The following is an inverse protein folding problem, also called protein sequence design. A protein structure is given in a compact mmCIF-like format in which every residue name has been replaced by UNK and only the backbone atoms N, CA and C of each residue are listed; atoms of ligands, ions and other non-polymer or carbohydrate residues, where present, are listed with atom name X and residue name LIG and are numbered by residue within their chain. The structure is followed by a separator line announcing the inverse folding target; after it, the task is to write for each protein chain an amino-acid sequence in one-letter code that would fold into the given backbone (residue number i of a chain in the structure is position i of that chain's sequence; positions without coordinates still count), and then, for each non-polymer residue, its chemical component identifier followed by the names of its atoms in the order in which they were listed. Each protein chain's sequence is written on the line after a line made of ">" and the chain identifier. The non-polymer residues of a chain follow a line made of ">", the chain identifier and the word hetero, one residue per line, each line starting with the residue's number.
data_IF_451809644708
#
_entry.id   IF_451809644708
#
_cell.length_a   1.000
_cell.length_b   1.000
_cell.length_c   1.000
_cell.angle_alpha   90.00
_cell.angle_beta   90.00
_cell.angle_gamma   90.00
#
_symmetry.space_group_name_H-M   'P 1'
#
loop_
_entity.id
_entity.type
_entity.pdbx_description
1 polymer ?
#
# COMPACT_ATOMS: atom_id res chain seq x y z
N UNK A 1 -17.72 -7.88 7.28
CA UNK A 1 -17.61 -6.48 7.51
C UNK A 1 -18.57 -6.35 9.05
N UNK A 2 -19.68 -7.33 8.97
CA UNK A 2 -20.17 -6.95 10.76
C UNK A 2 -20.83 -6.02 10.87
N UNK A 3 -21.82 -6.08 9.98
CA UNK A 3 -22.69 -4.76 9.95
C UNK A 3 -24.17 -5.22 9.89
N UNK A 4 -24.07 -6.05 10.63
CA UNK A 4 -25.81 -7.17 10.57
C UNK A 4 -26.78 -6.45 11.75
N UNK A 5 -25.62 -6.22 12.57
CA UNK A 5 -26.37 -5.29 13.99
C UNK A 5 -26.66 -3.73 13.70
N UNK A 6 -26.41 -3.37 13.14
CA UNK A 6 -26.77 -2.32 12.52
C UNK A 6 -27.34 -1.97 11.41
N UNK A 7 -28.25 -3.35 10.84
CA UNK A 7 -28.49 -2.54 9.08
C UNK A 7 -29.99 -1.81 8.66
N UNK A 8 -30.84 -1.53 9.98
CA UNK A 8 -31.51 -0.64 9.78
C UNK A 8 -31.57 0.71 10.44
N UNK A 9 -30.25 0.40 10.68
CA UNK A 9 -29.80 2.25 11.67
C UNK A 9 -29.76 3.60 10.17
N UNK A 10 -30.24 4.71 10.47
CA UNK A 10 -29.98 5.35 9.67
C UNK A 10 -28.38 5.82 9.45
N UNK A 11 -27.52 5.81 8.85
CA UNK A 11 -26.54 6.52 8.40
C UNK A 11 -25.69 7.36 8.96
N UNK A 12 -26.96 8.58 8.69
CA UNK A 12 -26.80 9.86 9.73
C UNK A 12 -27.74 10.71 10.14
N UNK A 13 -27.73 11.06 11.67
CA UNK A 13 -28.92 12.31 12.06
C UNK A 13 -28.45 12.96 13.05
N UNK A 14 -29.18 13.68 13.22
CA UNK A 14 -28.42 14.59 14.11
C UNK A 14 -29.11 14.29 15.71
N UNK A 15 -30.47 13.78 15.83
CA UNK A 15 -30.96 13.54 17.22
C UNK A 15 -31.65 12.01 17.09
N UNK A 16 -31.36 11.26 16.00
CA UNK A 16 -31.58 9.71 16.30
C UNK A 16 -30.30 9.47 16.08
N UNK A 17 -30.28 7.91 16.70
CA UNK A 17 -29.27 6.99 16.95
C UNK A 17 -29.19 6.26 15.28
N UNK A 18 -27.61 6.93 14.83
CA UNK A 18 -26.55 6.68 13.81
C UNK A 18 -25.47 5.83 13.79
N UNK A 19 -25.20 5.22 12.47
CA UNK A 19 -23.84 4.63 12.56
C UNK A 19 -22.78 5.45 13.07
N UNK A 20 -21.81 4.62 13.74
CA UNK A 20 -20.56 4.81 14.55
C UNK A 20 -19.97 5.02 13.36
N UNK A 21 -19.07 5.91 13.66
CA UNK A 21 -17.95 6.24 12.45
C UNK A 21 -17.15 5.34 11.70
N UNK A 22 -16.95 4.22 12.94
CA UNK A 22 -15.93 2.94 12.23
C UNK A 22 -17.50 2.21 11.59
N UNK A 23 -18.70 2.17 11.69
CA UNK A 23 -20.04 1.20 11.14
C UNK A 23 -19.84 2.36 9.75
N UNK A 24 -19.58 3.57 9.86
CA UNK A 24 -19.96 4.11 8.40
C UNK A 24 -18.94 3.59 7.27
N UNK A 25 -17.39 4.11 8.19
CA UNK A 25 -16.46 3.50 7.44
C UNK A 25 -16.32 2.08 6.37
N UNK A 26 -17.21 0.90 7.63
CA UNK A 26 -17.00 -0.43 6.99
C UNK A 26 -18.07 -0.12 6.13
N UNK A 27 -19.40 0.70 6.12
CA UNK A 27 -20.64 0.72 5.46
C UNK A 27 -19.80 0.77 3.58
N UNK A 28 -19.20 2.10 3.78
CA UNK A 28 -18.48 2.67 3.05
C UNK A 28 -17.64 1.95 1.43
N UNK A 29 -16.85 0.46 2.71
CA UNK A 29 -16.23 -0.36 2.09
C UNK A 29 -16.76 -1.33 1.70
N UNK A 30 -18.11 -1.57 2.16
CA UNK A 30 -18.70 -2.74 1.77
C UNK A 30 -19.25 -2.20 0.46
N UNK A 31 -19.88 -1.23 -0.05
CA UNK A 31 -20.52 -0.60 -0.98
C UNK A 31 -19.79 -0.64 -2.31
N UNK A 32 -18.50 -0.60 -2.01
CA UNK A 32 -17.00 -0.54 -3.57
C UNK A 32 -16.97 -1.71 -3.61
N UNK A 33 -17.22 -3.05 -2.44
CA UNK A 33 -16.88 -4.55 -2.68
C UNK A 33 -18.50 -4.92 -3.42
N UNK A 34 -19.52 -4.30 -3.21
CA UNK A 34 -20.50 -4.84 -3.57
C UNK A 34 -20.54 -4.76 -5.14
N UNK A 35 -19.70 -4.01 -6.10
CA UNK A 35 -19.39 -3.46 -7.44
C UNK A 35 -18.49 -5.22 -8.40
N UNK A 36 -18.15 -5.82 -7.08
CA UNK A 36 -17.23 -7.07 -7.60
C UNK A 36 -15.57 -6.80 -8.07
N UNK A 37 -15.35 -5.53 -7.99
CA UNK A 37 -13.81 -5.19 -8.94
C UNK A 37 -12.89 -6.40 -8.86
N UNK A 38 -12.42 -6.45 -10.17
CA UNK A 38 -10.88 -6.86 -10.25
C UNK A 38 -9.87 -6.50 -9.48
N UNK A 39 -9.55 -5.51 -9.38
CA UNK A 39 -8.79 -4.46 -8.55
C UNK A 39 -9.44 -3.59 -7.40
N UNK A 40 -8.45 -2.90 -6.31
CA UNK A 40 -9.15 -2.55 -4.98
C UNK A 40 -8.00 -1.27 -4.57
N UNK A 41 -8.40 -0.06 -4.53
CA UNK A 41 -7.31 0.88 -4.41
C UNK A 41 -7.82 1.34 -2.68
N UNK A 42 -6.82 0.86 -1.91
CA UNK A 42 -7.18 1.74 -0.41
C UNK A 42 -6.83 2.63 0.28
N UNK A 43 -6.95 4.01 0.45
CA UNK A 43 -6.05 4.35 1.27
C UNK A 43 -6.65 4.93 2.30
N UNK A 44 -5.09 4.27 3.24
CA UNK A 44 -5.27 4.31 4.82
C UNK A 44 -6.51 3.71 5.56
N UNK A 45 -6.94 2.80 4.90
CA UNK A 45 -8.20 1.74 5.58
C UNK A 45 -7.94 1.73 7.10
N UNK A 46 -6.97 1.18 7.67
CA UNK A 46 -7.03 1.69 8.87
C UNK A 46 -7.23 2.57 10.22
N UNK A 47 -6.88 4.00 9.21
CA UNK A 47 -6.70 5.55 9.68
C UNK A 47 -7.85 5.55 10.77
N UNK A 48 -7.51 5.43 12.04
CA UNK A 48 -8.75 6.02 12.94
C UNK A 48 -9.53 4.97 13.39
N UNK A 49 -9.02 3.96 13.46
CA UNK A 49 -9.47 2.38 14.14
C UNK A 49 -8.61 2.23 15.36
N UNK A 50 -8.99 1.69 16.21
CA UNK A 50 -8.26 0.94 17.06
C UNK A 50 -7.70 -0.04 16.63
N UNK A 51 -6.84 -1.11 17.19
CA UNK A 51 -5.44 -2.10 16.74
C UNK A 51 -6.67 -3.63 16.47
N UNK A 52 -7.65 -3.91 17.50
CA UNK A 52 -8.36 -4.65 17.02
C UNK A 52 -9.23 -4.63 15.47
N UNK A 53 -9.72 -3.54 15.05
CA UNK A 53 -10.60 -3.26 14.14
C UNK A 53 -9.85 -2.41 12.74
N UNK A 54 -8.62 -2.54 12.83
CA UNK A 54 -7.61 -2.39 12.07
C UNK A 54 -7.79 -3.36 11.46
N UNK A 55 -6.74 -4.41 12.39
CA UNK A 55 -6.33 -5.83 11.93
C UNK A 55 -7.96 -6.87 11.65
N UNK A 56 -9.37 -6.64 11.78
CA UNK A 56 -10.63 -7.07 11.21
C UNK A 56 -10.30 -6.48 9.63
N UNK A 57 -9.95 -5.02 9.09
CA UNK A 57 -10.16 -4.83 7.67
C UNK A 57 -9.25 -5.57 6.96
N UNK A 58 -8.18 -5.38 7.63
CA UNK A 58 -6.88 -6.12 6.61
C UNK A 58 -6.97 -7.40 6.48
N UNK A 59 -7.48 -7.97 7.19
CA UNK A 59 -8.11 -9.65 7.06
C UNK A 59 -9.30 -9.69 6.05
N UNK A 60 -10.12 -8.67 6.05
CA UNK A 60 -11.21 -8.70 4.90
C UNK A 60 -10.46 -8.13 3.60
N UNK A 61 -9.31 -7.75 3.52
CA UNK A 61 -8.46 -7.40 2.52
C UNK A 61 -7.77 -8.48 1.78
N UNK A 62 -7.51 -9.28 3.37
CA UNK A 62 -6.53 -10.39 2.71
C UNK A 62 -7.82 -11.60 2.04
N UNK A 63 -8.89 -11.55 2.57
CA UNK A 63 -9.86 -12.50 2.46
C UNK A 63 -10.27 -12.42 0.80
N UNK A 64 -10.50 -11.04 0.60
CA UNK A 64 -10.79 -10.53 -0.79
C UNK A 64 -9.29 -11.13 -1.96
N UNK A 65 -8.29 -10.65 -1.56
CA UNK A 65 -7.14 -10.89 -2.60
C UNK A 65 -7.20 -12.63 -2.53
N UNK A 66 -6.90 -13.66 -1.19
CA UNK A 66 -7.35 -14.93 -1.71
C UNK A 66 -8.41 -15.50 -2.37
N UNK A 67 -9.28 -14.68 -2.93
CA UNK A 67 -10.21 -15.10 -3.96
C UNK A 67 -10.06 -14.20 -5.58
N UNK A 68 -9.27 -13.65 -5.48
CA UNK A 68 -8.24 -13.85 -6.95
C UNK A 68 -8.85 -12.20 -7.10
N UNK A 69 -8.71 -11.62 -6.57
CA UNK A 69 -9.07 -9.89 -6.02
C UNK A 69 -7.57 -9.38 -6.06
N UNK A 70 -7.15 -8.35 -6.59
CA UNK A 70 -5.80 -7.60 -6.46
C UNK A 70 -6.24 -6.16 -5.68
N UNK A 71 -5.69 -5.67 -4.46
CA UNK A 71 -5.55 -5.32 -3.30
C UNK A 71 -4.38 -4.16 -3.10
N UNK A 72 -4.83 -3.03 -3.77
CA UNK A 72 -3.32 -2.06 -3.55
C UNK A 72 -3.70 -0.97 -2.44
N UNK A 73 -2.87 -0.90 -1.06
CA UNK A 73 -3.56 -0.28 -0.10
C UNK A 73 -2.13 0.92 0.67
N UNK A 74 -2.53 1.83 1.12
CA UNK A 74 -1.42 2.15 1.79
C UNK A 74 -2.32 2.17 3.22
N UNK A 75 -0.70 1.96 4.10
CA UNK A 75 -0.90 1.81 5.74
C UNK A 75 0.28 2.91 6.11
N UNK A 76 0.02 3.71 6.74
CA UNK A 76 0.70 4.41 7.49
C UNK A 76 1.36 3.54 8.99
N UNK A 77 2.68 3.43 9.04
CA UNK A 77 3.04 3.07 10.47
C UNK A 77 2.07 1.85 10.31
N UNK A 78 2.53 0.17 9.63
CA UNK A 78 1.18 -1.32 10.10
C UNK A 78 2.49 -1.66 11.46
N UNK A 79 1.20 -2.26 12.03
CA UNK A 79 1.97 -3.07 13.22
C UNK A 79 2.34 -4.39 12.66
N UNK A 80 2.89 -5.29 13.48
CA UNK A 80 3.60 -6.43 13.14
C UNK A 80 2.32 -7.57 12.33
N UNK A 81 1.22 -7.47 12.87
CA UNK A 81 0.35 -8.40 12.20
C UNK A 81 -0.64 -8.06 11.19
N UNK A 82 -0.73 -6.38 11.01
CA UNK A 82 -0.69 -5.91 9.50
C UNK A 82 0.40 -6.28 8.62
N UNK A 83 1.56 -6.13 8.89
CA UNK A 83 2.67 -6.35 8.05
C UNK A 83 2.45 -8.02 7.60
N UNK A 84 2.24 -8.74 8.58
CA UNK A 84 2.08 -10.20 7.94
C UNK A 84 1.27 -10.64 6.63
N UNK A 85 0.44 -10.01 6.93
CA UNK A 85 -0.57 -9.98 5.85
C UNK A 85 -0.35 -9.77 4.46
N UNK A 86 0.82 -9.35 4.33
CA UNK A 86 0.96 -8.08 3.00
C UNK A 86 1.69 -9.25 2.01
N UNK A 87 1.27 -9.57 0.97
CA UNK A 87 2.14 -10.31 0.21
C UNK A 87 3.15 -9.62 -0.44
N UNK A 88 3.03 -8.07 -0.66
CA UNK A 88 4.09 -7.21 -1.60
C UNK A 88 4.16 -6.32 -0.85
N UNK A 89 5.20 -5.49 -0.97
CA UNK A 89 5.52 -4.38 0.01
C UNK A 89 6.35 -3.33 -0.96
N UNK A 90 6.04 -2.26 -0.86
CA UNK A 90 6.68 -0.97 -1.53
C UNK A 90 6.46 0.15 -0.83
N UNK A 91 7.69 0.42 -0.95
CA UNK A 91 8.24 1.50 0.43
C UNK A 91 8.83 2.92 -0.53
N UNK A 92 8.05 3.75 -0.21
CA UNK A 92 8.29 5.32 -0.40
C UNK A 92 9.47 5.83 0.27
N UNK A 93 10.13 7.36 0.03
CA UNK A 93 10.96 7.87 0.72
C UNK A 93 10.74 9.31 -0.34
N UNK A 94 10.14 10.14 -0.03
CA UNK A 94 10.65 11.80 -0.73
C UNK A 94 10.16 11.28 -2.00
N UNK A 95 8.99 10.55 -2.39
CA UNK A 95 8.43 10.63 -3.52
C UNK A 95 9.11 9.39 -4.50
N UNK A 96 9.80 8.68 -4.25
CA UNK A 96 10.93 7.81 -4.72
C UNK A 96 10.44 6.15 -3.86
N UNK A 97 10.68 5.47 -4.54
CA UNK A 97 10.48 3.92 -4.32
C UNK A 97 12.00 3.31 -3.95
N UNK A 98 11.95 3.09 -2.55
CA UNK A 98 13.63 2.74 -2.08
C UNK A 98 13.44 1.15 -1.70
N UNK A 99 12.31 0.40 -1.81
CA UNK A 99 11.81 -1.17 -1.93
C UNK A 99 10.51 -1.13 -3.14
N UNK A 100 10.51 -2.37 -3.64
CA UNK A 100 9.68 -2.68 -3.99
C UNK A 100 9.80 -4.60 -4.11
N UNK A 101 9.18 -5.34 -3.77
CA UNK A 101 9.57 -7.00 -3.65
C UNK A 101 8.62 -7.56 -3.25
N UNK A 102 8.61 -8.80 -2.49
CA UNK A 102 7.65 -9.53 -1.78
C UNK A 102 7.79 -8.90 0.05
N UNK A 103 6.90 -9.35 0.98
CA UNK A 103 7.19 -8.70 2.06
C UNK A 103 7.97 -9.35 2.75
N UNK A 104 8.11 -10.55 2.65
CA UNK A 104 9.32 -11.64 3.15
C UNK A 104 10.73 -11.24 2.90
N UNK A 105 10.88 -11.00 1.87
CA UNK A 105 12.66 -10.52 1.99
C UNK A 105 12.96 -9.08 1.75
N UNK A 106 11.91 -8.17 2.29
CA UNK A 106 12.62 -6.68 2.89
C UNK A 106 13.63 -6.65 4.08
N UNK A 107 13.29 -7.50 4.48
CA UNK A 107 14.62 -7.99 5.84
C UNK A 107 16.10 -8.27 5.37
N UNK A 108 15.68 -9.14 4.41
CA UNK A 108 17.16 -9.71 3.32
C UNK A 108 17.71 -8.74 2.92
N UNK A 109 16.96 -7.85 2.13
CA UNK A 109 17.33 -6.47 1.45
C UNK A 109 17.93 -5.56 2.22
N UNK A 110 17.62 -5.39 3.30
CA UNK A 110 17.94 -3.82 4.10
C UNK A 110 19.52 -5.15 4.68
N UNK A 111 19.33 -5.67 5.53
CA UNK A 111 20.38 -6.37 5.67
C UNK A 111 21.95 -6.70 4.89
N UNK A 112 21.46 -6.64 3.50
CA UNK A 112 22.81 -6.63 2.47
C UNK A 112 23.26 -5.11 2.03
N UNK A 113 22.27 -4.47 2.03
CA UNK A 113 22.63 -2.62 2.45
C UNK A 113 23.37 -1.75 3.71
N UNK A 114 23.84 -2.79 4.76
CA UNK A 114 24.22 -2.50 5.78
C UNK A 114 23.23 -1.76 7.17
N UNK A 115 22.41 -1.99 6.86
CA UNK A 115 21.14 -1.64 7.82
C UNK A 115 20.90 -3.34 8.21
N UNK A 116 21.52 -3.78 9.40
CA UNK A 116 21.21 -4.81 10.01
C UNK A 116 20.45 -4.99 11.09
N UNK A 117 19.29 -5.86 11.21
CA UNK A 117 18.35 -6.07 12.31
C UNK A 117 18.61 -6.01 13.95
N UNK A 118 18.05 -4.68 14.48
CA UNK A 118 18.41 -4.57 15.90
C UNK A 118 17.74 -5.22 16.22
N UNK A 119 18.35 -5.93 17.71
CA UNK A 119 17.28 -6.70 18.67
C UNK A 119 16.42 -5.97 19.12
N UNK A 120 15.32 -6.56 19.03
CA UNK A 120 14.00 -6.35 19.87
C UNK A 120 13.42 -5.21 19.19
N UNK A 121 13.77 -4.68 17.60
CA UNK A 121 12.78 -4.28 16.98
C UNK A 121 12.24 -4.70 15.87
N UNK A 122 10.53 -4.85 15.40
CA UNK A 122 9.55 -5.34 14.72
C UNK A 122 9.96 -4.86 13.20
N UNK A 123 10.12 -5.67 11.87
CA UNK A 123 10.35 -5.30 11.19
C UNK A 123 9.94 -4.15 10.19
N UNK A 124 8.68 -4.14 10.61
CA UNK A 124 7.47 -2.65 10.10
C UNK A 124 8.33 -1.29 10.46
N UNK A 125 8.77 -1.40 12.18
CA UNK A 125 9.22 -0.36 12.49
C UNK A 125 10.58 -0.01 11.96
N UNK A 126 11.16 -1.02 11.77
CA UNK A 126 12.79 -1.29 11.09
C UNK A 126 12.92 -0.37 9.97
N UNK A 127 12.03 -0.86 8.87
CA UNK A 127 12.22 -0.34 7.27
C UNK A 127 11.26 1.44 7.80
N UNK A 128 10.30 1.55 8.43
CA UNK A 128 9.99 2.80 9.08
C UNK A 128 10.81 3.86 9.29
N UNK A 129 11.86 3.33 10.43
CA UNK A 129 12.63 4.51 10.71
C UNK A 129 14.32 4.27 9.87
N UNK A 130 14.04 3.71 9.06
CA UNK A 130 15.05 3.69 7.70
C UNK A 130 14.58 4.48 6.99
N UNK A 131 13.10 4.62 6.50
CA UNK A 131 12.49 5.03 5.76
C UNK A 131 12.61 6.71 5.57
N UNK A 132 11.74 7.16 6.94
CA UNK A 132 11.16 7.71 7.57
C UNK A 132 12.26 8.82 7.95
N UNK A 133 12.38 10.24 8.05
CA UNK A 133 13.00 11.40 8.48
C UNK A 133 12.96 11.21 9.78
N UNK A 134 14.29 11.22 10.21
CA UNK A 134 14.69 11.67 11.45
C UNK A 134 14.59 12.97 12.08
N UNK A 135 14.25 13.55 12.98
CA UNK A 135 13.49 14.82 13.36
C UNK A 135 14.99 15.44 13.09
N UNK A 136 16.19 14.74 14.01
CA UNK A 136 17.19 15.77 14.32
C UNK A 136 18.47 15.67 13.05
N UNK A 137 17.87 14.86 11.87
CA UNK A 137 18.16 15.09 10.18
C UNK A 137 18.53 16.51 9.61
N UNK A 138 18.49 16.43 9.10
CA UNK A 138 18.94 17.97 8.11
C UNK A 138 18.46 17.33 6.97
N UNK A 139 17.64 18.24 6.11
CA UNK A 139 16.87 17.83 4.71
C UNK A 139 17.93 17.64 3.66
N UNK A 140 19.17 17.55 3.81
CA UNK A 140 20.27 17.33 3.32
C UNK A 140 20.95 16.13 3.36
N UNK A 141 20.65 15.89 4.50
CA UNK A 141 21.16 14.46 5.25
C UNK A 141 19.89 13.40 4.94
N UNK A 142 18.96 13.49 4.94
CA UNK A 142 18.01 13.09 4.89
C UNK A 142 17.69 12.27 3.13
N UNK A 143 17.69 13.62 2.75
CA UNK A 143 18.30 13.21 0.85
C UNK A 143 19.08 12.94 0.27
N UNK A 144 20.27 12.85 0.90
CA UNK A 144 21.21 11.99 0.46
C UNK A 144 21.03 10.28 1.14
N UNK A 145 20.44 10.15 2.43
CA UNK A 145 19.80 8.77 2.55
C UNK A 145 19.08 8.11 1.81
N UNK A 146 18.20 8.85 1.48
CA UNK A 146 17.28 8.67 0.20
C UNK A 146 17.62 7.96 -1.18
N UNK A 147 18.79 8.94 -1.47
CA UNK A 147 19.33 8.78 -2.67
C UNK A 147 19.97 7.79 -2.73
N UNK A 148 20.79 7.33 -1.61
CA UNK A 148 21.88 5.98 -1.60
C UNK A 148 20.53 4.99 -1.38
N UNK A 149 19.74 4.51 -0.99
CA UNK A 149 18.46 3.62 -0.62
C UNK A 149 17.54 3.44 -2.39
N UNK A 150 17.25 4.40 -3.09
CA UNK A 150 16.91 4.41 -4.43
C UNK A 150 18.22 3.76 -5.47
N UNK A 151 19.35 4.01 -5.20
CA UNK A 151 20.44 3.25 -6.14
C UNK A 151 20.45 2.24 -6.00
N UNK A 152 20.20 1.94 -4.23
CA UNK A 152 20.56 0.65 -3.62
C UNK A 152 19.69 -0.55 -4.35
N UNK A 153 18.39 0.06 -4.44
CA UNK A 153 17.14 -0.66 -4.90
C UNK A 153 17.11 -0.99 -6.28
N UNK A 154 17.40 0.43 -7.42
CA UNK A 154 17.89 0.51 -8.89
C UNK A 154 18.66 -0.99 -9.41
N UNK A 155 19.67 -1.05 -8.27
CA UNK A 155 20.94 -1.87 -8.81
C UNK A 155 20.45 -3.31 -8.20
N UNK A 156 19.79 -3.72 -7.26
CA UNK A 156 18.81 -4.80 -6.98
C UNK A 156 18.52 -5.65 -7.95
N UNK A 157 18.04 -6.76 -8.19
CA UNK A 157 18.02 -8.28 -9.03
C UNK A 157 16.02 -7.34 -9.55
N UNK A 158 15.55 -7.11 -8.59
CA UNK A 158 14.04 -6.59 -8.42
C UNK A 158 13.80 -5.50 -9.14
N UNK A 159 14.55 -4.30 -8.66
CA UNK A 159 14.63 -3.35 -9.14
C UNK A 159 14.96 -3.41 -10.58
N UNK A 160 15.95 -3.96 -11.16
CA UNK A 160 16.23 -4.13 -12.69
C UNK A 160 15.27 -4.99 -13.48
N UNK A 161 14.09 -5.83 -12.83
CA UNK A 161 13.22 -6.47 -13.48
C UNK A 161 11.81 -5.77 -13.46
N UNK A 162 11.60 -4.99 -12.21
CA UNK A 162 10.52 -3.88 -12.26
C UNK A 162 10.38 -3.01 -12.96
N UNK A 163 11.89 -2.32 -13.53
CA UNK A 163 11.94 -1.44 -14.36
C UNK A 163 12.00 -1.63 -15.69
N UNK A 164 12.48 -3.29 -16.10
CA UNK A 164 12.38 -3.81 -17.21
C UNK A 164 11.06 -3.68 -17.73
N UNK A 165 10.01 -4.26 -16.64
CA UNK A 165 8.33 -4.47 -17.14
C UNK A 165 7.84 -3.23 -17.77
N UNK A 166 8.37 -2.21 -16.28
CA UNK A 166 7.33 -1.26 -16.49
C UNK A 166 7.71 -0.30 -18.26
N UNK A 167 9.44 -0.64 -18.57
CA UNK A 167 9.18 0.30 -19.60
C UNK A 167 8.80 -0.78 -20.50
N UNK A 168 8.57 -2.02 -20.60
CA UNK A 168 7.83 -2.82 -21.63
C UNK A 168 6.74 -2.11 -21.91
N UNK A 169 6.15 -2.36 -20.38
CA UNK A 169 4.35 -1.56 -20.64
C UNK A 169 4.34 -0.21 -21.30
N UNK A 170 5.04 0.67 -20.96
CA UNK A 170 5.22 1.89 -20.93
C UNK A 170 5.51 2.39 -22.65
N UNK A 171 6.06 1.72 -23.39
CA UNK A 171 6.26 0.85 -24.71
C UNK A 171 5.59 0.78 -25.86
N UNK A 172 4.84 -0.67 -25.02
CA UNK A 172 3.43 -0.85 -25.39
C UNK A 172 2.09 -0.34 -25.84
N UNK A 173 2.05 0.67 -24.32
CA UNK A 173 1.15 1.27 -24.51
C UNK A 173 1.23 2.65 -25.13
N UNK A 174 2.21 3.20 -25.17
CA UNK A 174 2.48 4.29 -26.12
C UNK A 174 2.38 3.63 -27.72
N UNK A 175 2.55 2.38 -28.18
CA UNK A 175 2.21 2.05 -29.75
C UNK A 175 0.59 1.63 -29.81
N UNK A 176 0.13 1.57 -28.75
CA UNK A 176 -1.65 1.34 -28.48
C UNK A 176 -2.49 3.07 -29.11
N UNK A 177 -1.66 4.00 -28.40
CA UNK A 177 -1.92 4.97 -28.60
C UNK A 177 -1.84 5.89 -29.94
N UNK A 178 -0.62 5.29 -30.67
CA UNK A 178 0.04 5.52 -31.70
C UNK A 178 -1.46 4.99 -32.71
N UNK A 179 -1.79 3.68 -32.94
CA UNK A 179 -2.85 3.09 -33.67
C UNK A 179 -4.39 3.93 -32.97
N UNK A 180 -4.31 4.41 -32.19
CA UNK A 180 -5.74 5.03 -32.20
C UNK A 180 -6.08 5.69 -32.79
N UNK A 181 -5.28 6.79 -33.33
CA UNK A 181 -4.82 8.23 -33.64
C UNK A 181 -5.28 8.11 -35.20
N UNK A 182 -5.15 6.85 -36.03
CA UNK A 182 -5.38 7.14 -37.52
C UNK A 182 -7.20 6.65 -37.77
N UNK A 183 -8.05 6.48 -36.83
CA UNK A 183 -9.13 6.33 -37.22
C UNK A 183 -10.00 7.24 -37.45
N UNK A 184 -9.74 8.74 -37.31
CA UNK A 184 -10.72 10.32 -37.30
C UNK A 184 -10.94 10.73 -38.41
N UNK A 185 -10.40 9.80 -39.48
CA UNK A 185 -10.85 10.88 -40.60
C UNK A 185 -11.19 10.61 -42.23
N UNK A 186 -12.40 10.12 -41.76
CA UNK A 186 -13.52 9.46 -42.99
C UNK A 186 -14.88 9.89 -42.73
N UNK A 187 -15.09 11.10 -43.47
CA UNK A 187 -16.47 11.36 -43.76
C UNK A 187 -17.51 11.88 -43.32
#
# INVERSE_FOLDING_TARGET
>A
MNLTKCRNTRIRGVLEKSLSGGERKRLAFATEILTDPSILFCDEPTSGLDSFMALRVVLALKTLSCKGKTVISTIHQPSSQVYEMADRLILLANGQVTYQGSAADVAAFFDSFGYPSPKFISIPDRFMKIVCKDDDLSEEEYNNKVKILVEAYETSEEGKIVHRITHMIAATTSDKKTKLNIGDNVR
#
